data_IF_713302799385
#
_entry.id   IF_713302799385
#
_cell.length_a   1.000
_cell.length_b   1.000
_cell.length_c   1.000
_cell.angle_alpha   90.00
_cell.angle_beta   90.00
_cell.angle_gamma   90.00
#
_symmetry.space_group_name_H-M   'P 1'
#
loop_
_entity.id
_entity.type
_entity.pdbx_description
1 polymer ?
#
# COMPACT_ATOMS: atom_id res chain seq x y z
N UNK A 1 -15.88 -1.99 -7.43
CA UNK A 1 -17.10 -1.84 -6.37
C UNK A 1 -16.80 -3.33 -5.14
N UNK A 2 -16.26 -4.28 -5.78
CA UNK A 2 -15.97 -5.49 -5.05
C UNK A 2 -14.55 -4.98 -4.37
N UNK A 3 -13.91 -4.29 -4.57
CA UNK A 3 -12.64 -4.21 -3.96
C UNK A 3 -12.83 -3.19 -2.86
N UNK A 4 -13.91 -2.62 -3.11
CA UNK A 4 -14.22 -1.56 -2.05
C UNK A 4 -15.25 -2.21 -0.81
N UNK A 5 -15.87 -3.29 -1.15
CA UNK A 5 -16.66 -4.12 -0.13
C UNK A 5 -15.55 -5.05 0.34
N UNK A 6 -14.70 -5.68 -0.11
CA UNK A 6 -13.87 -6.58 -0.03
C UNK A 6 -13.04 -5.47 1.70
N UNK A 7 -12.78 -4.98 1.18
CA UNK A 7 -11.83 -3.51 2.04
C UNK A 7 -12.56 -3.75 3.30
N UNK A 8 -14.01 -3.40 3.11
CA UNK A 8 -15.20 -2.75 4.30
C UNK A 8 -14.99 -3.77 5.64
N UNK A 9 -14.65 -5.19 4.76
CA UNK A 9 -14.53 -6.33 5.79
C UNK A 9 -13.01 -6.60 6.12
N UNK A 10 -12.28 -6.51 5.15
CA UNK A 10 -10.75 -7.18 5.31
C UNK A 10 -10.41 -5.98 5.80
N UNK A 11 -10.48 -4.98 5.77
CA UNK A 11 -9.80 -3.82 6.42
C UNK A 11 -8.66 -3.56 7.67
N UNK A 12 -9.28 -4.15 8.38
CA UNK A 12 -8.18 -4.41 9.28
C UNK A 12 -7.42 -5.31 9.41
N UNK A 13 -7.94 -6.73 8.45
CA UNK A 13 -6.91 -7.39 8.90
C UNK A 13 -5.63 -7.26 8.07
N UNK A 14 -5.77 -6.29 6.90
CA UNK A 14 -4.99 -5.96 6.03
C UNK A 14 -4.00 -4.91 6.50
N UNK A 15 -4.32 -4.09 7.19
CA UNK A 15 -4.01 -3.16 7.94
C UNK A 15 -2.96 -3.46 8.72
N UNK A 16 -3.68 -4.34 9.81
CA UNK A 16 -2.84 -5.23 11.02
C UNK A 16 -1.82 -5.88 9.98
N UNK A 17 -1.79 -6.47 8.66
CA UNK A 17 -0.92 -7.17 7.81
C UNK A 17 0.51 -6.25 7.55
N UNK A 18 0.02 -5.76 7.17
CA UNK A 18 0.93 -4.44 6.72
C UNK A 18 1.34 -3.33 7.73
N UNK A 19 0.90 -3.10 9.01
CA UNK A 19 1.61 -2.35 9.74
C UNK A 19 2.25 -3.40 10.97
N UNK A 20 1.85 -4.68 10.73
CA UNK A 20 2.53 -5.15 11.89
C UNK A 20 2.26 -4.64 13.33
N UNK A 21 2.78 -4.34 14.49
CA UNK A 21 2.72 -4.40 15.92
C UNK A 21 2.19 -2.98 15.81
N UNK A 22 2.72 -2.26 14.84
CA UNK A 22 2.06 -0.63 14.52
C UNK A 22 0.73 -0.43 14.92
N UNK A 23 -0.25 -1.76 14.72
CA UNK A 23 -1.41 -1.31 14.29
C UNK A 23 -1.97 -1.05 15.27
N UNK A 24 -1.14 -2.07 16.50
CA UNK A 24 -2.03 -1.27 17.81
C UNK A 24 -2.12 0.07 17.92
N UNK A 25 -1.53 0.77 17.05
CA UNK A 25 -2.00 2.37 17.34
C UNK A 25 -3.34 2.86 16.97
N UNK A 26 -3.64 1.94 16.56
CA UNK A 26 -5.50 2.12 16.36
C UNK A 26 -5.95 2.05 17.20
N UNK A 27 -5.94 1.69 17.94
CA UNK A 27 -6.61 0.91 19.74
C UNK A 27 -6.86 1.95 20.41
N UNK A 28 -6.05 3.37 20.45
CA UNK A 28 -6.37 4.19 21.53
C UNK A 28 -7.62 5.41 20.33
N UNK A 29 -7.43 4.78 18.85
CA UNK A 29 -7.95 5.68 18.31
C UNK A 29 -9.92 5.53 18.24
N UNK A 30 -9.42 4.25 18.06
CA UNK A 30 -11.05 3.27 18.08
C UNK A 30 -11.48 3.60 19.63
N UNK A 31 -10.59 3.59 20.83
CA UNK A 31 -11.49 3.69 22.40
C UNK A 31 -11.61 4.87 22.48
N UNK A 32 -10.61 6.13 21.81
CA UNK A 32 -11.59 7.39 21.96
C UNK A 32 -12.42 7.60 21.31
N UNK A 33 -12.97 7.24 20.35
CA UNK A 33 -14.14 7.70 19.46
C UNK A 33 -15.27 7.21 19.78
N UNK A 34 -14.95 5.40 20.45
CA UNK A 34 -15.98 5.03 21.17
C UNK A 34 -15.88 5.64 22.42
N UNK A 35 -15.23 6.29 22.94
CA UNK A 35 -15.79 7.41 24.15
C UNK A 35 -16.32 8.79 24.06
N UNK A 36 -16.35 9.28 22.44
CA UNK A 36 -17.13 10.33 21.84
C UNK A 36 -18.41 9.71 21.92
N UNK A 37 -18.39 8.80 21.19
CA UNK A 37 -19.69 8.96 20.07
C UNK A 37 -21.03 8.24 22.04
N UNK A 38 -19.95 7.56 22.81
CA UNK A 38 -20.83 7.26 23.51
C UNK A 38 -21.06 8.31 24.89
N UNK A 39 -20.08 8.89 25.42
CA UNK A 39 -20.45 10.45 26.62
C UNK A 39 -21.34 11.03 25.67
N UNK A 40 -20.66 11.63 24.39
CA UNK A 40 -22.28 12.53 23.86
C UNK A 40 -23.63 12.29 23.58
N UNK A 41 -23.69 10.80 23.06
CA UNK A 41 -24.71 10.56 22.79
C UNK A 41 -25.27 10.64 21.40
N UNK A 42 -25.67 9.48 20.63
CA UNK A 42 -26.14 9.60 19.62
C UNK A 42 -27.34 9.57 19.34
N UNK A 43 -27.75 10.50 18.45
CA UNK A 43 -29.63 10.30 17.79
C UNK A 43 -29.26 9.94 16.86
N UNK A 44 -30.00 8.74 15.98
CA UNK A 44 -30.38 8.47 15.06
C UNK A 44 -30.70 9.43 14.12
N UNK A 45 -30.37 10.00 12.92
CA UNK A 45 -30.72 10.39 12.31
C UNK A 45 -31.05 11.95 12.30
N UNK A 46 -30.10 12.60 13.37
CA UNK A 46 -29.93 13.82 13.15
C UNK A 46 -28.79 14.09 13.30
N UNK A 47 -28.06 15.09 12.59
CA UNK A 47 -26.87 15.62 12.85
C UNK A 47 -26.06 16.03 13.89
N UNK A 48 -25.81 15.87 14.30
CA UNK A 48 -25.22 16.77 15.68
C UNK A 48 -23.95 16.36 16.20
N UNK A 49 -23.56 16.74 17.60
CA UNK A 49 -22.07 17.31 17.72
C UNK A 49 -21.43 16.16 17.51
N UNK A 50 -20.73 15.15 17.84
CA UNK A 50 -20.37 13.55 17.49
C UNK A 50 -20.29 13.47 16.31
N UNK A 51 -21.23 13.43 15.60
CA UNK A 51 -21.36 12.96 13.71
C UNK A 51 -20.42 14.00 13.79
N UNK A 52 -20.63 15.83 13.88
CA UNK A 52 -19.72 16.25 12.99
C UNK A 52 -18.15 16.07 13.52
N UNK A 53 -18.10 15.63 15.01
CA UNK A 53 -16.76 15.50 15.08
C UNK A 53 -16.02 14.38 14.64
N UNK A 54 -17.11 12.85 14.33
CA UNK A 54 -16.33 12.34 13.68
C UNK A 54 -15.99 12.41 12.31
N UNK A 55 -16.99 13.32 11.46
CA UNK A 55 -16.74 13.45 10.04
C UNK A 55 -15.90 14.36 10.14
N UNK A 56 -15.18 15.56 10.90
CA UNK A 56 -14.21 15.83 11.30
C UNK A 56 -12.77 15.31 11.40
N UNK A 57 -12.73 14.91 12.25
CA UNK A 57 -11.63 13.89 12.37
C UNK A 57 -11.27 13.24 11.41
N UNK A 58 -12.39 12.05 10.76
CA UNK A 58 -12.44 11.43 9.52
C UNK A 58 -11.87 12.55 8.31
N UNK A 59 -12.29 13.64 7.74
CA UNK A 59 -12.28 14.17 6.97
C UNK A 59 -10.69 15.01 6.71
N UNK A 60 -9.92 15.20 8.15
CA UNK A 60 -9.00 15.46 8.69
C UNK A 60 -7.91 14.75 7.90
N UNK A 61 -8.13 13.17 8.86
CA UNK A 61 -7.14 12.26 8.49
C UNK A 61 -7.28 11.60 7.05
N UNK A 62 -8.30 11.47 6.54
CA UNK A 62 -8.17 11.60 5.24
C UNK A 62 -7.45 12.75 4.26
N UNK A 63 -7.52 13.61 4.64
CA UNK A 63 -6.77 15.00 3.76
C UNK A 63 -5.30 14.65 4.38
N UNK A 64 -5.03 14.19 5.62
CA UNK A 64 -3.66 14.68 5.64
C UNK A 64 -3.05 13.41 5.00
N UNK A 65 -3.88 12.21 4.82
CA UNK A 65 -3.35 10.96 3.88
C UNK A 65 -2.93 12.10 2.48
N UNK A 66 -3.61 12.53 1.70
CA UNK A 66 -3.87 12.52 0.52
C UNK A 66 -2.46 14.19 0.65
N UNK A 67 -2.34 14.38 1.52
CA UNK A 67 -1.07 15.64 1.56
C UNK A 67 -0.14 14.68 1.33
N UNK A 68 0.08 13.90 2.21
CA UNK A 68 1.21 13.13 2.38
C UNK A 68 1.57 12.20 0.83
N UNK A 69 0.60 11.42 0.51
CA UNK A 69 0.44 10.96 -0.55
C UNK A 69 1.38 11.90 -1.82
N UNK A 70 0.28 13.45 -2.18
CA UNK A 70 1.28 14.48 -2.59
C UNK A 70 2.57 14.70 -2.51
N UNK A 71 2.92 14.78 -1.48
CA UNK A 71 4.04 15.38 -0.95
C UNK A 71 5.01 13.99 -1.55
N UNK A 72 4.80 12.98 -1.41
CA UNK A 72 5.53 12.18 -2.09
C UNK A 72 5.79 11.45 -3.64
N UNK A 73 4.81 11.86 -3.85
CA UNK A 73 4.49 11.94 -5.63
C UNK A 73 4.71 13.16 -6.72
N UNK A 74 4.44 13.99 -6.03
CA UNK A 74 4.50 15.34 -6.58
C UNK A 74 5.45 16.44 -6.24
N UNK A 75 5.84 16.51 -4.74
CA UNK A 75 6.75 17.49 -4.48
C UNK A 75 8.33 16.69 -4.11
N UNK A 76 8.31 15.68 -4.03
CA UNK A 76 9.89 14.97 -3.41
C UNK A 76 10.00 13.65 -4.70
N UNK A 77 8.89 13.53 -5.49
CA UNK A 77 9.15 12.83 -6.55
C UNK A 77 9.63 11.35 -6.55
N UNK A 78 9.27 11.07 -5.38
CA UNK A 78 9.98 9.59 -5.00
C UNK A 78 10.03 8.78 -5.55
N UNK A 79 8.59 8.29 -6.15
CA UNK A 79 8.06 7.35 -7.13
C UNK A 79 8.96 7.58 -8.62
N UNK A 80 9.19 9.01 -8.92
CA UNK A 80 9.60 9.15 -10.18
C UNK A 80 11.01 9.00 -10.28
N UNK A 81 11.62 8.77 -9.11
CA UNK A 81 13.40 8.58 -8.95
C UNK A 81 13.37 6.72 -9.03
N UNK A 82 12.02 6.33 -8.35
CA UNK A 82 11.99 4.90 -8.29
C UNK A 82 12.15 4.26 -10.03
N UNK A 83 10.81 5.03 -10.55
CA UNK A 83 10.45 4.60 -11.73
C UNK A 83 11.54 4.46 -12.18
N UNK A 84 12.69 5.73 -12.15
CA UNK A 84 13.84 5.84 -13.26
C UNK A 84 14.74 4.65 -12.62
N UNK A 85 14.52 4.27 -12.03
CA UNK A 85 15.89 3.37 -11.64
C UNK A 85 15.52 2.00 -10.94
N UNK A 86 15.15 1.65 -11.99
CA UNK A 86 14.52 -0.44 -11.97
C UNK A 86 15.84 -1.05 -11.74
N UNK A 87 16.54 -0.84 -11.33
CA UNK A 87 17.55 -1.04 -10.68
C UNK A 87 18.58 -1.64 -11.72
N UNK A 88 18.19 -0.41 -11.96
CA UNK A 88 19.67 0.59 -12.78
C UNK A 88 19.39 0.69 -14.07
N UNK A 89 18.39 1.13 -15.15
CA UNK A 89 18.20 0.67 -16.50
C UNK A 89 19.30 -0.03 -17.69
N UNK A 90 19.89 -1.21 -17.06
CA UNK A 90 21.14 -2.00 -17.56
C UNK A 90 23.09 -1.53 -16.88
N UNK A 91 23.05 -1.47 -15.77
CA UNK A 91 24.97 -1.24 -15.93
C UNK A 91 25.11 -0.65 -17.12
N UNK A 92 24.31 -0.08 -18.53
CA UNK A 92 24.35 0.57 -19.76
C UNK A 92 25.78 0.86 -19.42
N UNK A 93 26.70 0.15 -19.58
CA UNK A 93 28.01 0.30 -20.53
C UNK A 93 28.42 -1.21 -20.49
N UNK A 94 27.64 -2.47 -21.36
CA UNK A 94 28.63 -3.09 -21.85
C UNK A 94 29.93 -2.65 -22.19
N UNK A 95 30.61 -2.13 -21.10
CA UNK A 95 32.33 -2.11 -21.70
C UNK A 95 32.37 -2.72 -22.90
N UNK A 96 30.69 -3.14 -23.84
CA UNK A 96 31.68 -3.69 -24.62
C UNK A 96 32.53 -3.10 -25.31
N UNK A 97 33.74 -2.43 -24.91
CA UNK A 97 35.18 -2.61 -25.79
C UNK A 97 35.75 -3.50 -26.82
N UNK A 98 34.60 -3.53 -28.03
CA UNK A 98 34.77 -3.97 -29.03
C UNK A 98 35.94 -6.07 -28.89
N UNK A 99 34.83 -6.97 -28.30
CA UNK A 99 35.11 -8.36 -28.39
C UNK A 99 35.58 -9.02 -27.10
N UNK A 100 34.10 -9.37 -26.25
CA UNK A 100 33.53 -9.94 -25.29
C UNK A 100 32.66 -9.62 -24.28
N UNK A 101 31.32 -10.64 -24.55
CA UNK A 101 30.49 -10.51 -23.04
C UNK A 101 30.58 -10.13 -22.10
N UNK A 102 30.58 -9.14 -21.37
CA UNK A 102 31.38 -8.70 -19.92
C UNK A 102 29.83 -8.69 -19.43
N UNK A 103 29.64 -9.61 -18.28
CA UNK A 103 28.40 -9.38 -17.73
C UNK A 103 28.62 -8.69 -16.40
N UNK A 104 27.81 -7.76 -15.76
CA UNK A 104 27.74 -6.69 -14.54
C UNK A 104 28.53 -8.23 -13.43
N UNK A 105 30.23 -8.51 -12.80
CA UNK A 105 29.99 -9.28 -12.13
C UNK A 105 29.93 -9.21 -10.70
N UNK A 106 28.67 -7.90 -10.14
CA UNK A 106 28.71 -7.41 -8.94
C UNK A 106 26.88 -7.37 -8.71
N UNK A 107 26.41 -7.77 -7.73
CA UNK A 107 24.87 -7.48 -7.64
C UNK A 107 25.10 -5.39 -7.34
N UNK A 108 23.90 -4.90 -7.56
CA UNK A 108 23.80 -3.90 -6.86
C UNK A 108 23.21 -3.56 -5.20
N UNK A 109 23.15 -4.56 -4.84
CA UNK A 109 22.01 -4.46 -4.02
C UNK A 109 23.59 -5.15 -2.58
N UNK A 110 23.74 -5.88 -3.19
CA UNK A 110 24.75 -7.07 -2.00
C UNK A 110 25.85 -6.42 -2.18
N UNK A 111 26.28 -6.35 -3.64
CA UNK A 111 28.02 -6.45 -3.92
C UNK A 111 28.32 -7.79 -4.28
N UNK A 112 27.79 -9.01 -4.11
CA UNK A 112 28.55 -10.39 -4.47
C UNK A 112 27.83 -10.60 -5.73
N UNK A 113 28.58 -11.91 -6.31
CA UNK A 113 28.03 -11.89 -7.99
C UNK A 113 26.71 -12.60 -7.67
N UNK A 114 26.08 -11.92 -9.00
CA UNK A 114 24.69 -12.19 -8.86
C UNK A 114 24.57 -13.78 -9.75
N UNK A 115 23.54 -14.02 -9.00
CA UNK A 115 23.03 -15.59 -9.21
C UNK A 115 21.39 -15.95 -9.87
N UNK A 116 21.14 -14.52 -9.66
CA UNK A 116 19.35 -15.02 -10.48
C UNK A 116 19.11 -13.18 -10.94
N UNK A 117 18.35 -13.46 -11.95
CA UNK A 117 17.54 -12.30 -12.75
C UNK A 117 16.19 -12.54 -11.69
N UNK A 118 15.94 -10.79 -12.29
CA UNK A 118 14.48 -10.23 -11.55
C UNK A 118 13.31 -9.94 -12.64
N UNK A 119 11.93 -10.70 -12.56
CA UNK A 119 11.07 -11.26 -13.40
C UNK A 119 10.67 -9.43 -13.58
N UNK A 120 11.03 -8.55 -12.74
CA UNK A 120 10.02 -7.58 -13.09
C UNK A 120 11.34 -6.20 -13.78
N UNK A 121 12.40 -6.66 -13.87
CA UNK A 121 13.40 -5.15 -14.26
C UNK A 121 14.32 -6.06 -14.78
N UNK A 122 14.76 -7.36 -14.99
CA UNK A 122 15.67 -8.29 -15.58
C UNK A 122 16.64 -7.90 -14.81
N UNK A 123 17.55 -7.07 -13.70
CA UNK A 123 18.39 -7.01 -13.35
C UNK A 123 19.02 -8.11 -12.40
N UNK A 124 20.17 -8.73 -12.84
CA UNK A 124 21.10 -9.26 -12.48
C UNK A 124 21.50 -9.26 -10.80
N UNK A 125 20.48 -10.18 -10.06
CA UNK A 125 20.92 -9.82 -8.44
C UNK A 125 20.92 -11.19 -7.75
N UNK A 126 21.76 -10.58 -6.38
CA UNK A 126 22.27 -12.01 -5.61
C UNK A 126 21.19 -12.75 -4.85
N UNK A 127 21.59 -13.81 -4.80
CA UNK A 127 19.94 -14.61 -3.95
C UNK A 127 19.34 -14.30 -2.73
N UNK A 128 20.66 -12.83 -1.97
CA UNK A 128 19.80 -12.07 -0.87
C UNK A 128 19.40 -11.14 -0.97
N UNK A 129 19.36 -10.80 -2.19
CA UNK A 129 18.64 -9.70 -2.01
C UNK A 129 17.43 -9.66 -3.26
N UNK A 130 17.15 -10.85 -3.12
CA UNK A 130 15.47 -11.35 -4.07
C UNK A 130 14.69 -11.36 -2.77
N UNK A 131 14.07 -10.65 -3.40
CA UNK A 131 12.30 -10.65 -2.11
C UNK A 131 11.60 -12.22 -2.24
N UNK A 132 11.60 -13.01 -1.50
CA UNK A 132 10.35 -14.07 -1.37
C UNK A 132 9.36 -13.69 -1.61
N UNK A 133 8.39 -14.82 -2.56
CA UNK A 133 7.25 -14.36 -2.50
C UNK A 133 6.26 -14.85 -1.27
N UNK A 134 5.35 -13.63 -1.41
CA UNK A 134 4.88 -13.13 -0.33
C UNK A 134 3.33 -14.16 -0.07
N UNK A 135 3.41 -14.65 1.36
CA UNK A 135 2.16 -15.58 1.35
C UNK A 135 0.62 -15.39 0.68
N UNK A 136 0.70 -13.60 0.88
CA UNK A 136 -0.73 -13.66 0.62
C UNK A 136 -0.90 -12.92 -1.25
N UNK A 137 0.13 -13.26 -1.75
CA UNK A 137 0.37 -12.85 -2.92
C UNK A 137 -1.03 -13.39 -3.53
N UNK A 138 -1.38 -15.14 -3.28
CA UNK A 138 -2.41 -15.84 -4.39
C UNK A 138 -3.73 -15.38 -3.45
N UNK A 139 -3.68 -14.80 -2.59
CA UNK A 139 -5.17 -14.48 -2.18
C UNK A 139 -5.85 -14.10 -3.41
N UNK A 140 -7.36 -14.57 -3.51
CA UNK A 140 -8.61 -14.46 -4.32
C UNK A 140 -8.94 -13.36 -4.82
N UNK A 141 -8.73 -12.21 -3.55
CA UNK A 141 -9.18 -11.27 -3.67
C UNK A 141 -8.00 -10.16 -4.07
N UNK A 142 -8.28 -9.27 -5.22
CA UNK A 142 -7.13 -7.83 -4.84
C UNK A 142 -6.27 -8.70 -5.86
N UNK A 143 -6.26 -9.87 -6.44
CA UNK A 143 -4.82 -9.65 -7.29
C UNK A 143 -4.88 -9.03 -8.54
N UNK A 144 -3.61 -8.47 -8.63
CA UNK A 144 -3.24 -8.01 -9.73
C UNK A 144 -1.76 -7.98 -10.41
N UNK A 145 -1.96 -7.98 -12.47
CA UNK A 145 -0.41 -8.23 -12.55
C UNK A 145 -0.03 -6.42 -12.98
N UNK A 146 1.25 -6.89 -11.99
CA UNK A 146 2.48 -5.61 -11.22
C UNK A 146 2.77 -5.16 -12.76
N UNK A 147 2.94 -6.22 -13.82
CA UNK A 147 3.85 -5.25 -15.64
C UNK A 147 2.58 -5.53 -16.40
N UNK A 148 1.41 -4.65 -16.66
CA UNK A 148 1.04 -4.63 -17.65
C UNK A 148 1.09 -4.10 -18.58
N UNK A 149 1.93 -3.02 -18.30
CA UNK A 149 2.29 -2.47 -19.46
C UNK A 149 3.44 -3.19 -20.29
N UNK A 150 4.69 -3.95 -19.94
CA UNK A 150 5.12 -4.77 -20.12
C UNK A 150 4.69 -6.25 -20.78
N UNK A 151 3.39 -6.55 -20.54
CA UNK A 151 2.71 -7.47 -21.22
C UNK A 151 1.98 -7.17 -22.29
N UNK A 152 1.10 -5.59 -22.24
CA UNK A 152 0.71 -4.88 -23.28
C UNK A 152 1.73 -4.97 -24.01
N UNK A 153 2.95 -4.41 -23.96
CA UNK A 153 4.04 -4.61 -25.31
C UNK A 153 4.43 -5.90 -25.76
N UNK A 154 4.42 -6.20 -24.76
CA UNK A 154 4.95 -8.07 -25.77
C UNK A 154 3.40 -8.34 -26.69
N UNK A 155 2.71 -7.92 -26.39
CA UNK A 155 1.68 -8.64 -27.05
C UNK A 155 1.65 -7.94 -28.54
N UNK A 156 2.18 -6.72 -28.13
CA UNK A 156 2.31 -6.00 -29.51
C UNK A 156 3.34 -5.96 -30.38
N UNK A 157 4.40 -6.23 -29.71
CA UNK A 157 5.23 -7.22 -30.58
C UNK A 157 5.35 -8.36 -31.45
N UNK A 158 3.68 -8.77 -31.37
CA UNK A 158 3.98 -9.92 -32.12
C UNK A 158 3.14 -9.78 -33.68
N UNK A 159 3.27 -8.11 -33.75
CA UNK A 159 2.42 -7.53 -35.25
C UNK A 159 3.31 -7.56 -36.12
N UNK A 160 4.82 -8.11 -35.95
CA UNK A 160 5.91 -7.94 -36.73
C UNK A 160 7.32 -9.08 -36.32
N UNK A 161 7.05 -10.13 -37.06
CA UNK A 161 7.28 -11.69 -36.68
C UNK A 161 8.71 -11.72 -37.11
N UNK A 162 9.53 -11.77 -35.70
CA UNK A 162 10.38 -12.59 -35.62
C UNK A 162 11.28 -13.13 -34.54
N UNK A 163 9.84 -13.76 -33.77
CA UNK A 163 9.86 -14.68 -33.18
C UNK A 163 8.62 -14.35 -31.66
N UNK A 164 7.68 -15.25 -32.21
CA UNK A 164 6.41 -15.32 -31.17
C UNK A 164 6.28 -16.08 -29.87
N UNK A 165 7.61 -17.13 -29.97
CA UNK A 165 8.19 -17.80 -29.42
C UNK A 165 8.70 -16.80 -27.97
N UNK A 166 9.21 -16.28 -28.73
CA UNK A 166 9.52 -15.09 -27.46
C UNK A 166 8.87 -13.79 -27.27
N UNK A 167 8.19 -13.86 -27.51
CA UNK A 167 6.57 -12.65 -27.64
C UNK A 167 6.06 -13.17 -26.26
N UNK A 168 5.81 -14.69 -26.21
CA UNK A 168 4.99 -15.11 -25.34
C UNK A 168 5.67 -15.92 -24.19
N UNK A 169 6.79 -16.05 -24.23
CA UNK A 169 7.58 -16.07 -23.03
C UNK A 169 7.38 -15.08 -21.76
N UNK A 170 7.82 -13.97 -22.98
CA UNK A 170 8.30 -12.02 -22.40
C UNK A 170 6.60 -12.13 -21.56
N UNK A 171 5.78 -12.45 -22.36
CA UNK A 171 4.25 -12.62 -21.58
C UNK A 171 3.84 -12.91 -20.56
N UNK A 172 4.67 -14.10 -20.48
CA UNK A 172 3.94 -14.97 -18.94
C UNK A 172 4.89 -14.20 -17.95
N UNK A 173 6.08 -14.03 -18.69
CA UNK A 173 7.09 -13.72 -17.57
C UNK A 173 6.32 -12.54 -16.82
N UNK A 174 5.76 -11.64 -17.53
CA UNK A 174 4.99 -10.31 -17.09
C UNK A 174 3.72 -10.58 -16.13
N UNK A 175 3.26 -11.74 -16.74
CA UNK A 175 2.13 -12.09 -16.15
C UNK A 175 2.00 -12.48 -14.70
N UNK A 176 3.27 -13.24 -14.91
CA UNK A 176 3.64 -14.14 -13.52
C UNK A 176 4.34 -13.38 -12.44
N UNK A 177 4.50 -12.31 -12.96
CA UNK A 177 4.19 -11.37 -11.40
C UNK A 177 3.18 -10.57 -11.25
N UNK A 178 3.10 -10.43 -9.96
CA UNK A 178 1.75 -10.68 -9.49
C UNK A 178 1.80 -10.29 -8.02
N UNK A 179 0.74 -9.29 -7.79
CA UNK A 179 0.70 -8.58 -6.48
C UNK A 179 -0.40 -8.44 -6.15
N UNK A 180 -0.77 -8.52 -5.22
CA UNK A 180 -2.46 -8.07 -4.36
C UNK A 180 -2.29 -7.12 -3.44
N UNK A 181 -3.65 -6.43 -3.90
CA UNK A 181 -3.46 -4.73 -3.34
C UNK A 181 -4.19 -5.05 -1.84
N UNK A 182 -4.67 -5.56 -1.88
CA UNK A 182 -5.30 -6.10 -0.20
C UNK A 182 -3.99 -6.18 0.97
N UNK A 183 -3.39 -6.62 0.71
CA UNK A 183 -2.51 -7.24 1.03
C UNK A 183 -0.75 -6.42 1.36
N UNK A 184 -0.96 -5.69 0.15
CA UNK A 184 -0.08 -5.24 -0.49
C UNK A 184 1.38 -5.98 -0.57
N UNK A 185 1.39 -7.43 -1.36
CA UNK A 185 2.25 -8.29 -1.25
C UNK A 185 2.32 -8.78 -2.68
N UNK A 186 3.77 -8.59 -2.98
CA UNK A 186 4.11 -9.32 -4.17
C UNK A 186 4.96 -10.74 -4.25
N UNK A 187 4.75 -10.86 -5.38
CA UNK A 187 5.81 -12.17 -5.63
C UNK A 187 7.10 -11.83 -5.64
N UNK A 188 8.04 -12.82 -6.12
CA UNK A 188 9.64 -12.80 -5.88
C UNK A 188 9.92 -11.87 -6.77
N UNK A 189 10.59 -10.99 -6.11
CA UNK A 189 11.65 -9.96 -7.44
C UNK A 189 12.47 -9.18 -6.78
N UNK A 190 13.33 -8.54 -6.90
CA UNK A 190 14.72 -7.90 -6.64
C UNK A 190 14.17 -7.11 -5.69
N UNK A 191 15.03 -6.64 -4.60
CA UNK A 191 14.43 -5.67 -3.31
C UNK A 191 13.84 -4.84 -3.50
N UNK A 192 14.80 -3.93 -4.96
CA UNK A 192 14.50 -2.62 -5.53
C UNK A 192 12.47 -2.87 -5.93
N UNK A 193 12.48 -3.68 -6.90
CA UNK A 193 11.42 -3.42 -7.12
C UNK A 193 10.34 -3.82 -6.40
N UNK A 194 10.49 -4.88 -5.31
CA UNK A 194 9.83 -5.19 -4.83
C UNK A 194 9.42 -4.01 -3.74
N UNK A 195 10.53 -3.00 -3.43
CA UNK A 195 10.26 -1.88 -2.69
C UNK A 195 8.88 -1.13 -3.47
N UNK A 196 9.22 -0.84 -4.78
CA UNK A 196 8.79 0.14 -5.80
C UNK A 196 7.10 -0.28 -5.80
N UNK A 197 7.39 -1.58 -6.50
CA UNK A 197 5.57 -2.45 -5.93
C UNK A 197 4.55 -1.90 -4.81
N UNK A 198 5.12 -2.26 -4.00
CA UNK A 198 4.77 -2.00 -2.52
C UNK A 198 4.06 -0.80 -2.41
N UNK A 199 5.25 0.07 -2.37
CA UNK A 199 5.02 1.51 -1.80
C UNK A 199 4.60 2.41 -2.54
N UNK A 200 4.71 2.29 -3.88
CA UNK A 200 4.33 3.17 -4.97
C UNK A 200 2.66 2.63 -5.68
N UNK A 201 3.07 1.42 -5.54
CA UNK A 201 1.45 0.75 -7.03
C UNK A 201 0.59 0.02 -5.77
N UNK A 202 0.85 -0.89 -5.12
CA UNK A 202 -0.26 -1.68 -3.88
C UNK A 202 -0.58 -0.76 -2.59
N UNK A 203 0.44 -0.26 -1.87
CA UNK A 203 -0.71 0.25 -0.60
C UNK A 203 -1.10 1.50 -0.90
N UNK A 204 -0.73 2.63 -1.85
CA UNK A 204 -1.30 3.99 -2.71
C UNK A 204 -2.89 3.48 -2.81
N UNK A 205 -3.12 1.99 -3.32
CA UNK A 205 -4.18 1.49 -4.20
C UNK A 205 -4.97 0.78 -2.65
N UNK A 206 -4.32 0.48 -1.85
CA UNK A 206 -5.00 0.05 -0.06
C UNK A 206 -5.40 1.21 0.48
N UNK A 207 -4.98 2.45 0.83
CA UNK A 207 -4.73 3.25 1.24
C UNK A 207 -6.06 3.81 0.78
N UNK A 208 -6.24 4.28 -0.71
CA UNK A 208 -7.59 4.68 -1.17
C UNK A 208 -8.49 3.70 -0.91
N UNK A 209 -8.45 2.54 -1.18
CA UNK A 209 -10.14 1.88 -0.71
C UNK A 209 -9.98 1.91 0.50
N UNK A 210 -9.32 1.99 1.56
CA UNK A 210 -9.50 2.19 3.43
C UNK A 210 -10.28 4.16 3.28
N UNK A 211 -9.62 5.07 2.47
CA UNK A 211 -10.18 5.88 2.78
C UNK A 211 -11.86 6.09 2.10
N UNK A 212 -11.70 5.45 0.87
CA UNK A 212 -13.03 5.65 0.51
C UNK A 212 -14.28 4.51 1.77
N UNK A 213 -13.77 3.79 2.47
CA UNK A 213 -14.66 3.28 3.40
C UNK A 213 -14.40 3.60 4.38
N UNK A 214 -13.53 4.69 5.11
CA UNK A 214 -14.05 5.53 5.99
C UNK A 214 -15.14 6.32 5.12
N UNK A 215 -14.86 7.33 4.38
CA UNK A 215 -16.26 7.75 4.24
C UNK A 215 -17.13 7.56 3.86
N UNK A 216 -17.34 6.36 2.99
CA UNK A 216 -18.79 5.75 3.13
C UNK A 216 -18.97 5.83 4.63
N UNK A 217 -18.30 5.41 5.66
CA UNK A 217 -19.28 4.81 6.72
C UNK A 217 -19.53 6.22 7.39
N UNK A 218 -18.61 7.10 7.02
CA UNK A 218 -18.78 8.52 7.75
C UNK A 218 -20.15 8.85 7.28
N UNK A 219 -20.67 8.48 6.35
CA UNK A 219 -21.77 9.42 5.91
C UNK A 219 -23.24 8.22 5.74
N UNK A 220 -22.61 6.82 5.81
CA UNK A 220 -24.49 5.31 5.58
C UNK A 220 -25.04 6.41 6.42
N UNK A 221 -24.77 6.29 7.79
CA UNK A 221 -26.31 6.39 8.11
C UNK A 221 -26.82 8.00 8.40
N UNK A 222 -26.67 8.51 7.43
CA UNK A 222 -27.18 10.21 7.06
C UNK A 222 -27.62 9.53 5.69
N UNK A 223 -27.19 8.98 4.87
CA UNK A 223 -27.78 8.53 3.55
C UNK A 223 -29.01 7.74 3.65
N UNK A 224 -28.89 7.10 5.31
CA UNK A 224 -30.17 6.37 5.65
C UNK A 224 -30.62 6.31 6.47
N UNK A 225 -30.69 7.76 6.77
CA UNK A 225 -31.39 8.55 8.12
C UNK A 225 -33.31 8.04 8.33
N UNK A 226 -33.79 7.69 7.45
CA UNK A 226 -34.86 7.65 7.08
C UNK A 226 -35.11 5.60 7.74
N UNK A 227 -34.41 5.72 7.32
CA UNK A 227 -34.19 3.61 7.52
C UNK A 227 -34.21 3.97 9.11
N UNK A 228 -33.24 4.44 9.94
CA UNK A 228 -32.82 4.33 10.75
C UNK A 228 -33.37 5.21 12.26
N UNK A 229 -34.54 6.32 11.53
CA UNK A 229 -35.14 7.16 12.36
C UNK A 229 -36.63 6.71 11.99
N UNK A 230 -37.19 5.34 12.44
CA UNK A 230 -38.34 5.03 12.51
C UNK A 230 -39.56 5.43 13.05
N UNK A 231 -39.90 6.65 12.94
CA UNK A 231 -41.16 7.27 13.53
C UNK A 231 -42.62 6.09 13.72
N UNK A 232 -42.33 5.23 14.56
CA UNK A 232 -43.56 4.27 15.53
C UNK A 232 -44.64 4.35 14.65
N UNK A 233 -44.39 4.54 13.10
CA UNK A 233 -46.19 3.71 12.52
C UNK A 233 -46.05 3.51 11.51
N UNK A 234 -44.98 2.80 10.83
CA UNK A 234 -44.46 2.19 9.60
C UNK A 234 -43.47 1.05 9.79
N UNK A 235 -43.38 0.13 10.91
CA UNK A 235 -43.01 -1.39 10.84
C UNK A 235 -41.52 -0.94 10.89
N UNK A 236 -40.73 0.37 11.50
CA UNK A 236 -39.18 0.04 11.53
C UNK A 236 -38.30 -1.42 12.12
N UNK A 237 -37.90 -2.37 11.02
CA UNK A 237 -37.49 -3.51 11.50
C UNK A 237 -36.00 -3.72 12.43
N UNK A 238 -35.85 -2.02 12.99
CA UNK A 238 -34.66 -2.58 13.72
C UNK A 238 -35.03 -1.42 15.02
N UNK A 239 -35.51 -1.14 15.90
CA UNK A 239 -35.60 -0.75 17.04
C UNK A 239 -34.53 0.32 17.29
N UNK A 240 -35.11 1.38 18.54
CA UNK A 240 -34.06 2.54 18.45
C UNK A 240 -33.02 2.06 19.16
N UNK A 241 -32.86 0.96 19.75
CA UNK A 241 -31.55 0.64 20.27
C UNK A 241 -30.45 0.22 19.37
N UNK A 242 -31.02 -0.29 18.35
CA UNK A 242 -30.60 -0.74 16.71
C UNK A 242 -30.05 0.19 16.40
N UNK A 243 -30.30 0.82 16.06
CA UNK A 243 -30.14 2.21 15.29
C UNK A 243 -29.04 2.75 16.19
N UNK A 244 -29.17 2.84 16.96
CA UNK A 244 -28.09 3.74 17.63
C UNK A 244 -26.87 3.23 17.58
N UNK A 245 -26.81 1.49 17.60
CA UNK A 245 -25.49 1.20 17.46
C UNK A 245 -24.90 0.84 16.16
N UNK A 246 -26.13 1.17 15.23
CA UNK A 246 -25.14 0.66 13.81
C UNK A 246 -24.88 2.70 13.92
N UNK A 247 -25.05 3.23 14.45
CA UNK A 247 -24.76 4.70 14.26
C UNK A 247 -23.09 4.60 14.57
N UNK A 248 -23.39 4.13 15.67
CA UNK A 248 -21.94 4.24 16.37
C UNK A 248 -20.85 3.25 15.83
N UNK A 249 -21.09 2.32 15.36
CA UNK A 249 -20.64 1.41 14.53
C UNK A 249 -20.05 2.14 13.33
N UNK A 250 -20.71 2.74 13.12
CA UNK A 250 -20.33 3.87 11.27
C UNK A 250 -19.36 4.72 11.88
N UNK A 251 -19.93 5.39 12.53
CA UNK A 251 -18.61 6.61 12.99
C UNK A 251 -17.32 5.60 13.58
N UNK A 252 -17.26 4.96 14.37
CA UNK A 252 -15.82 4.12 14.78
C UNK A 252 -14.94 3.54 13.52
N UNK A 253 -16.25 2.63 12.94
CA UNK A 253 -15.37 2.08 11.77
C UNK A 253 -14.60 3.57 10.51
N UNK A 254 -15.20 4.79 11.07
CA UNK A 254 -15.31 5.66 9.73
C UNK A 254 -13.37 6.07 10.07
N UNK A 255 -13.56 6.27 11.16
CA UNK A 255 -12.07 7.19 11.93
C UNK A 255 -10.82 5.75 11.89
N UNK A 256 -11.51 5.21 12.45
CA UNK A 256 -10.56 3.83 12.44
C UNK A 256 -9.68 3.77 10.57
N UNK A 257 -10.67 3.80 9.56
CA UNK A 257 -10.02 2.87 8.08
C UNK A 257 -9.76 4.17 7.96
N UNK A 258 -9.96 5.36 8.38
CA UNK A 258 -8.88 6.51 8.21
C UNK A 258 -7.91 7.14 8.50
N UNK A 259 -7.46 6.48 10.20
CA UNK A 259 -6.40 6.43 10.63
C UNK A 259 -5.53 5.34 9.86
N UNK A 260 -6.16 3.86 9.75
CA UNK A 260 -5.58 2.76 9.06
C UNK A 260 -4.94 3.71 7.85
N UNK A 261 -5.93 4.32 6.83
CA UNK A 261 -5.09 4.74 5.59
C UNK A 261 -3.90 5.97 5.69
N UNK A 262 -4.03 6.54 6.50
CA UNK A 262 -3.01 7.33 6.82
C UNK A 262 -1.55 7.06 7.42
N UNK A 263 -1.83 5.74 8.24
CA UNK A 263 -0.37 4.99 8.79
C UNK A 263 0.34 4.03 8.16
N UNK A 264 -1.08 3.75 7.34
CA UNK A 264 0.15 2.72 6.43
C UNK A 264 0.32 3.16 4.94
N UNK A 265 -0.36 4.89 4.39
CA UNK A 265 0.92 4.97 4.07
C UNK A 265 1.94 5.89 4.23
N UNK A 266 1.89 6.46 6.02
CA UNK A 266 2.99 6.55 6.35
C UNK A 266 3.86 5.87 6.42
N UNK A 267 3.59 4.79 6.84
CA UNK A 267 4.31 3.44 6.73
C UNK A 267 5.29 2.94 5.45
N UNK A 268 4.46 3.79 4.23
CA UNK A 268 5.14 3.08 2.91
C UNK A 268 6.15 4.43 2.56
N UNK A 269 5.95 5.47 3.10
CA UNK A 269 7.40 6.34 2.94
C UNK A 269 8.32 6.07 3.66
N UNK A 270 7.79 5.43 5.11
CA UNK A 270 9.51 5.11 5.90
C UNK A 270 9.85 4.30 5.31
N UNK A 271 9.19 3.05 4.29
CA UNK A 271 10.22 1.76 4.32
C UNK A 271 10.63 2.45 2.89
N UNK A 272 10.27 3.10 2.19
CA UNK A 272 10.53 3.51 0.80
C UNK A 272 11.86 4.58 1.35
N UNK A 273 12.17 5.46 2.07
CA UNK A 273 13.19 6.58 2.67
C UNK A 273 14.03 5.40 3.20
N UNK A 274 13.63 4.42 4.34
CA UNK A 274 14.42 3.51 4.52
C UNK A 274 15.43 3.09 3.61
N UNK A 275 14.37 2.24 2.74
CA UNK A 275 15.09 1.68 1.58
C UNK A 275 16.24 2.37 0.68
N UNK A 276 16.55 3.46 1.03
CA UNK A 276 16.71 4.68 0.35
C UNK A 276 18.19 5.09 0.64
N UNK A 277 18.35 4.81 1.98
CA UNK A 277 18.97 5.06 3.17
C UNK A 277 20.28 4.00 3.46
N UNK A 278 19.40 2.74 3.62
CA UNK A 278 19.92 1.25 3.27
C UNK A 278 20.58 1.21 2.29
N UNK A 279 20.36 1.41 0.96
CA UNK A 279 21.75 0.91 0.05
C UNK A 279 22.28 2.27 -0.49
N UNK A 280 22.25 3.33 0.19
CA UNK A 280 22.84 4.65 -0.21
C UNK A 280 24.41 4.45 -0.86
N UNK A 281 25.35 4.10 0.42
CA UNK A 281 26.53 3.61 0.23
C UNK A 281 26.83 2.91 -1.42
N UNK A 282 25.92 1.55 -1.28
CA UNK A 282 26.27 0.68 -2.54
C UNK A 282 25.50 1.72 -3.96
N UNK A 283 25.00 2.34 -3.97
CA UNK A 283 24.14 3.66 -4.66
C UNK A 283 23.62 4.65 -4.58
N UNK A 284 25.29 5.59 -4.91
CA UNK A 284 24.79 6.78 -4.28
C UNK A 284 24.05 7.77 -4.98
N UNK A 285 23.44 7.32 -5.70
CA UNK A 285 22.23 8.12 -6.63
C UNK A 285 20.44 8.07 -5.87
N UNK A 286 20.93 7.32 -4.43
CA UNK A 286 20.00 7.53 -4.07
C UNK A 286 19.94 8.37 -2.77
N UNK A 287 18.58 9.84 -2.97
CA UNK A 287 18.77 10.19 -1.50
C UNK A 287 17.90 10.36 -1.01
N UNK A 288 17.58 9.59 0.43
CA UNK A 288 16.76 9.57 1.62
C UNK A 288 15.87 11.31 1.45
N UNK A 289 14.92 10.99 1.90
CA UNK A 289 13.89 12.37 1.86
C UNK A 289 13.71 12.55 3.07
N UNK A 290 13.76 11.67 3.93
CA UNK A 290 14.26 12.37 5.58
C UNK A 290 15.06 11.67 6.18
N UNK A 291 16.09 12.76 6.62
CA UNK A 291 17.29 12.26 7.39
C UNK A 291 17.23 11.62 9.00
N UNK A 292 17.49 10.64 8.69
CA UNK A 292 17.37 9.11 9.89
C UNK A 292 17.85 9.95 11.10
N UNK A 293 18.61 11.18 11.13
CA UNK A 293 19.41 11.88 12.06
C UNK A 293 17.99 12.89 13.44
N UNK A 294 16.88 12.54 12.92
CA UNK A 294 15.72 13.05 13.21
C UNK A 294 15.29 12.36 14.42
N UNK A 295 15.42 12.37 15.68
CA UNK A 295 14.97 11.17 16.69
C UNK A 295 13.52 10.48 16.25
N UNK A 296 13.07 11.99 16.08
CA UNK A 296 11.46 11.26 15.77
C UNK A 296 11.38 10.58 14.47
N UNK A 297 11.84 10.40 13.68
CA UNK A 297 12.35 9.29 12.43
C UNK A 297 12.86 8.21 12.88
N UNK A 298 13.78 8.29 13.57
CA UNK A 298 14.04 7.09 14.47
C UNK A 298 12.83 6.42 15.10
N UNK A 299 12.72 7.16 16.04
CA UNK A 299 11.40 6.28 16.69
C UNK A 299 10.14 5.26 15.68
N UNK A 300 10.19 6.89 14.80
CA UNK A 300 8.67 6.03 13.68
C UNK A 300 9.86 4.71 12.74
N UNK A 301 10.93 4.56 12.80
CA UNK A 301 11.36 3.68 11.65
C UNK A 301 11.19 2.38 12.79
N UNK A 302 11.49 2.72 14.03
CA UNK A 302 11.80 1.78 15.10
C UNK A 302 10.32 0.66 15.22
N UNK A 303 9.15 1.73 15.10
CA UNK A 303 7.71 1.34 15.42
C UNK A 303 7.36 0.63 14.53
N UNK A 304 7.93 1.51 12.75
CA UNK A 304 6.68 1.35 12.10
C UNK A 304 7.33 0.18 10.92
N UNK A 305 8.68 -0.49 11.18
CA UNK A 305 9.24 -0.43 9.93
C UNK A 305 9.04 -2.49 10.42
N UNK A 306 8.79 -2.71 11.35
CA UNK A 306 8.90 -4.37 11.75
C UNK A 306 7.47 -5.00 11.37
N UNK A 307 7.27 -5.02 9.84
CA UNK A 307 6.19 -5.91 10.11
C UNK A 307 6.39 -7.77 10.49
N UNK A 308 5.70 -8.59 11.17
CA UNK A 308 6.02 -9.76 11.41
C UNK A 308 6.28 -10.56 9.96
N UNK A 309 6.00 -10.55 8.89
CA UNK A 309 5.81 -11.31 7.97
C UNK A 309 7.43 -10.95 7.22
N UNK A 310 8.08 -9.84 7.69
CA UNK A 310 9.60 -9.49 6.95
C UNK A 310 10.79 -9.96 7.89
N UNK A 311 10.17 -11.32 8.83
CA UNK A 311 11.42 -11.92 9.56
C UNK A 311 11.86 -13.43 8.46
N UNK A 312 11.41 -12.96 6.70
CA UNK A 312 12.52 -14.23 6.46
C UNK A 312 13.23 -13.70 5.29
N UNK A 313 14.09 -12.82 5.72
CA UNK A 313 15.46 -12.49 4.87
C UNK A 313 16.72 -13.08 5.56
#
# INVERSE_FOLDING_TARGET
MLAVLAVCVLGPFSTAYVLGPAALLLLPVVGGMLGVTLGLGVLPGSFRLPDEITAGITGGLVALYFVLLLWMTCWTKVEAFFEATPWLRHCGKMQATAGGRKYATRCPFTGYKPNMRCPSCDARVHDSAFHKTDRLVAFPVGETVLRWDGAKEATEMTDGVRDITKARQQLDRFLDLRGNTLFASTTACCVGCATWQRNFNLVPRLTLSLALAALFFAFVPWGFASFLNGDGSSGSTIGGAGAKAVVVICEVLAVQYAAAGLLVQLQALLRANDFLHRYRALIPSLKPVLSPSSRLVALLNRGMLRAPWQQAV
#
